data_IF_116897598871
#
_entry.id   IF_116897598871
#
_cell.length_a   1.000
_cell.length_b   1.000
_cell.length_c   1.000
_cell.angle_alpha   90.00
_cell.angle_beta   90.00
_cell.angle_gamma   90.00
#
_symmetry.space_group_name_H-M   'P 1'
#
loop_
_entity.id
_entity.type
_entity.pdbx_description
1 polymer ?
#
# COMPACT_ATOMS: atom_id res chain seq x y z
N UNK A 1 -28.63 17.01 -39.84
CA UNK A 1 -27.22 16.44 -38.75
C UNK A 1 -26.75 16.97 -38.34
N UNK A 2 -27.02 17.54 -37.24
CA UNK A 2 -26.03 18.51 -36.48
C UNK A 2 -25.25 17.37 -35.50
N UNK A 3 -23.95 17.23 -35.72
CA UNK A 3 -22.78 16.54 -34.72
C UNK A 3 -22.98 17.85 -34.21
N UNK A 4 -23.00 17.74 -32.33
CA UNK A 4 -22.43 18.78 -31.60
C UNK A 4 -21.85 17.69 -31.36
N UNK A 5 -20.54 18.84 -31.81
CA UNK A 5 -18.78 18.46 -31.16
C UNK A 5 -18.80 19.22 -29.61
N UNK A 6 -19.53 18.11 -28.87
CA UNK A 6 -18.91 18.18 -27.44
C UNK A 6 -17.30 18.52 -27.37
N UNK A 7 -17.11 19.34 -26.52
CA UNK A 7 -15.27 19.31 -26.45
C UNK A 7 -15.85 18.28 -25.12
N UNK A 8 -14.74 17.61 -25.12
CA UNK A 8 -14.07 16.41 -24.07
C UNK A 8 -14.23 17.26 -22.80
N UNK A 9 -15.33 17.04 -21.57
CA UNK A 9 -15.43 17.61 -20.52
C UNK A 9 -13.86 17.84 -19.74
N UNK A 10 -13.23 18.33 -19.58
CA UNK A 10 -11.92 18.43 -18.85
C UNK A 10 -11.93 17.74 -17.94
N UNK A 11 -11.44 16.57 -17.41
CA UNK A 11 -12.20 15.84 -16.40
C UNK A 11 -11.41 16.12 -15.02
N UNK A 12 -11.81 16.85 -13.84
CA UNK A 12 -11.90 17.20 -12.74
C UNK A 12 -10.98 16.27 -11.77
N UNK A 13 -9.63 16.47 -11.72
CA UNK A 13 -8.69 15.85 -11.29
C UNK A 13 -8.73 16.31 -9.75
N UNK A 14 -9.20 16.92 -9.01
CA UNK A 14 -9.31 18.02 -7.93
C UNK A 14 -7.63 18.25 -7.45
N UNK A 15 -7.47 18.74 -6.41
CA UNK A 15 -6.43 19.10 -5.86
C UNK A 15 -5.14 18.89 -5.12
N UNK A 16 -3.87 19.11 -6.35
CA UNK A 16 -2.72 18.24 -6.40
C UNK A 16 -2.06 18.98 -5.06
N UNK A 17 -1.93 17.77 -3.39
CA UNK A 17 -0.94 17.99 -2.58
C UNK A 17 0.34 18.18 -2.37
N UNK A 18 0.83 19.24 -2.49
CA UNK A 18 2.34 19.25 -2.19
C UNK A 18 3.33 18.78 -1.29
N UNK A 19 2.44 18.53 -0.01
CA UNK A 19 2.49 18.44 1.20
C UNK A 19 1.88 17.33 1.76
N UNK A 20 2.11 15.94 1.69
CA UNK A 20 1.29 14.65 2.09
C UNK A 20 1.58 14.09 3.58
N UNK A 21 0.51 13.71 4.32
CA UNK A 21 1.02 13.43 5.48
C UNK A 21 -0.03 11.54 5.64
N UNK A 22 0.05 11.10 6.47
CA UNK A 22 -0.67 10.00 6.97
C UNK A 22 -2.52 10.50 6.70
N UNK A 23 -2.34 11.64 7.02
CA UNK A 23 -4.36 12.29 7.17
C UNK A 23 -4.36 12.94 5.69
N UNK A 24 -3.85 13.86 4.87
CA UNK A 24 -3.95 14.06 3.91
C UNK A 24 -4.91 13.51 3.22
N UNK A 25 -5.88 14.00 2.45
CA UNK A 25 -7.16 13.00 0.99
C UNK A 25 -6.08 12.46 0.16
N UNK A 26 -6.67 11.82 -0.30
CA UNK A 26 -6.07 11.82 -1.95
C UNK A 26 -7.20 12.45 -2.48
N UNK A 27 -6.27 13.48 -3.68
CA UNK A 27 -7.19 13.56 -4.99
C UNK A 27 -6.61 12.67 -6.51
N UNK A 28 -7.74 12.92 -7.06
CA UNK A 28 -6.91 12.39 -8.47
C UNK A 28 -5.68 12.78 -8.99
N UNK A 29 -5.11 13.87 -8.60
CA UNK A 29 -4.08 14.65 -9.14
C UNK A 29 -2.86 14.30 -8.47
N UNK A 30 -3.24 13.89 -7.14
CA UNK A 30 -2.00 13.10 -6.58
C UNK A 30 -1.89 11.65 -7.09
N UNK A 31 -3.27 10.56 -7.54
CA UNK A 31 -2.79 9.48 -7.66
C UNK A 31 -1.93 9.81 -9.46
N UNK A 32 -2.67 10.39 -9.47
CA UNK A 32 -1.86 10.32 -10.88
C UNK A 32 -0.33 10.86 -10.89
N UNK A 33 -0.50 11.47 -10.08
CA UNK A 33 1.24 12.55 -10.00
C UNK A 33 2.24 11.13 -9.45
N UNK A 34 2.31 10.21 -8.63
CA UNK A 34 2.52 9.36 -8.05
C UNK A 34 2.73 7.84 -9.31
N UNK A 35 1.60 7.71 -10.07
CA UNK A 35 1.64 6.48 -11.39
C UNK A 35 2.85 7.35 -12.03
N UNK A 36 2.79 8.56 -12.30
CA UNK A 36 3.92 9.05 -13.51
C UNK A 36 4.76 8.79 -13.18
N UNK A 37 5.64 8.73 -11.91
CA UNK A 37 7.08 8.59 -11.33
C UNK A 37 7.50 7.13 -11.34
N UNK A 38 6.17 6.03 -11.37
CA UNK A 38 6.34 4.37 -11.60
C UNK A 38 7.44 4.38 -12.54
N UNK A 39 7.23 5.08 -14.16
CA UNK A 39 7.83 4.30 -14.91
C UNK A 39 9.87 4.99 -14.87
N UNK A 40 9.91 5.77 -14.03
CA UNK A 40 10.94 6.67 -13.46
C UNK A 40 11.81 5.52 -12.16
N UNK A 41 10.93 5.24 -11.73
CA UNK A 41 11.32 3.97 -11.17
C UNK A 41 11.80 2.79 -11.25
N UNK A 42 11.02 2.15 -12.57
CA UNK A 42 11.20 0.83 -12.75
C UNK A 42 12.78 1.06 -13.35
N UNK A 43 13.15 2.13 -13.93
CA UNK A 43 14.19 2.32 -14.19
C UNK A 43 15.75 2.54 -12.94
N UNK A 44 14.84 2.90 -12.01
CA UNK A 44 15.69 3.08 -10.91
C UNK A 44 16.53 1.68 -10.65
N UNK A 45 17.95 1.55 -10.77
CA UNK A 45 18.87 1.00 -10.66
C UNK A 45 19.40 1.26 -9.47
N UNK A 46 19.81 -0.20 -8.15
CA UNK A 46 20.55 0.37 -7.20
C UNK A 46 21.10 -1.08 -7.50
N UNK A 47 22.48 -1.13 -6.60
CA UNK A 47 23.12 -2.33 -6.44
C UNK A 47 22.56 -3.20 -5.74
N UNK A 48 21.64 -2.65 -4.89
CA UNK A 48 21.03 -3.71 -4.12
C UNK A 48 19.50 -3.90 -4.63
N UNK A 49 19.10 -4.48 -5.55
CA UNK A 49 17.47 -4.98 -6.13
C UNK A 49 16.24 -5.10 -5.24
N UNK A 50 16.53 -5.16 -4.21
CA UNK A 50 15.76 -5.00 -2.94
C UNK A 50 15.33 -3.81 -2.52
N UNK A 51 15.54 -2.60 -2.54
CA UNK A 51 15.22 -1.42 -2.13
C UNK A 51 13.67 -0.85 -2.68
N UNK A 52 13.25 -0.93 -4.09
CA UNK A 52 12.01 -0.97 -4.26
C UNK A 52 11.13 -2.34 -4.38
N UNK A 53 10.81 -2.84 -3.48
CA UNK A 53 9.78 -3.88 -3.31
C UNK A 53 8.74 -3.69 -2.93
N UNK A 54 7.42 -3.90 -3.82
CA UNK A 54 5.87 -4.09 -2.84
C UNK A 54 5.42 -5.41 -2.56
N UNK A 55 5.57 -5.44 -0.90
CA UNK A 55 5.12 -7.01 -0.85
C UNK A 55 4.38 -7.37 -0.77
N UNK A 56 3.59 -8.38 -1.67
CA UNK A 56 2.83 -8.76 -1.11
C UNK A 56 1.60 -9.61 -0.19
N UNK A 57 0.42 -9.94 0.10
CA UNK A 57 0.12 -10.37 1.45
C UNK A 57 1.09 -12.12 1.11
N UNK A 58 1.05 -12.83 0.13
CA UNK A 58 1.70 -14.10 0.01
C UNK A 58 3.08 -14.06 -0.04
N UNK A 59 3.66 -12.63 -0.23
CA UNK A 59 5.13 -12.85 -0.31
C UNK A 59 5.42 -12.37 1.68
N UNK A 60 4.51 -11.64 2.02
CA UNK A 60 4.67 -11.59 3.52
C UNK A 60 4.57 -13.11 4.48
N UNK A 61 3.90 -13.80 4.04
CA UNK A 61 3.19 -15.62 4.64
C UNK A 61 4.79 -16.04 4.18
N UNK A 62 5.75 -15.64 3.11
CA UNK A 62 6.77 -16.63 3.28
C UNK A 62 7.96 -16.01 4.17
N UNK A 63 7.94 -14.47 4.51
CA UNK A 63 8.48 -14.42 5.08
C UNK A 63 8.25 -14.62 7.12
N UNK A 64 7.19 -14.82 7.14
CA UNK A 64 6.91 -15.06 8.24
C UNK A 64 7.31 -16.44 9.09
N UNK A 65 7.92 -16.73 9.63
CA UNK A 65 8.59 -17.79 10.62
C UNK A 65 7.97 -17.15 12.05
N UNK A 66 7.75 -18.49 12.87
CA UNK A 66 7.87 -18.31 14.54
C UNK A 66 9.20 -18.15 14.77
N UNK A 67 10.14 -19.13 14.06
CA UNK A 67 11.72 -19.02 14.61
C UNK A 67 12.31 -17.24 14.46
N UNK A 68 12.02 -16.46 13.75
CA UNK A 68 12.38 -15.09 13.60
C UNK A 68 12.19 -14.17 14.66
N UNK A 69 11.52 -14.69 15.88
CA UNK A 69 10.96 -13.73 17.09
C UNK A 69 10.04 -12.58 16.98
N UNK A 70 9.03 -11.85 17.94
CA UNK A 70 8.22 -10.96 17.32
C UNK A 70 8.63 -9.49 16.59
N UNK A 71 9.97 -9.35 17.22
CA UNK A 71 10.41 -7.68 16.14
C UNK A 71 10.79 -8.29 14.67
N UNK A 72 11.36 -8.75 14.04
CA UNK A 72 11.46 -9.47 12.95
C UNK A 72 9.98 -9.37 11.93
N UNK A 73 9.11 -10.25 12.80
CA UNK A 73 7.94 -10.03 11.83
C UNK A 73 7.38 -9.02 11.82
N UNK A 74 7.35 -8.75 13.51
CA UNK A 74 6.38 -6.87 13.30
C UNK A 74 7.19 -5.77 12.38
N UNK A 75 8.61 -6.12 11.91
CA UNK A 75 9.22 -5.26 10.99
C UNK A 75 8.67 -5.79 9.52
N UNK A 76 8.45 -7.03 9.58
CA UNK A 76 7.73 -7.74 8.41
C UNK A 76 6.26 -6.91 7.82
N UNK A 77 5.28 -7.15 8.92
CA UNK A 77 4.26 -6.51 9.06
C UNK A 77 4.06 -4.94 8.83
N UNK A 78 5.31 -4.07 9.07
CA UNK A 78 5.65 -2.64 8.62
C UNK A 78 5.41 -2.55 7.34
N UNK A 79 6.32 -3.40 6.78
CA UNK A 79 6.65 -3.13 5.30
C UNK A 79 5.85 -3.23 4.84
N UNK A 80 4.57 -4.57 4.91
CA UNK A 80 3.57 -4.72 4.37
C UNK A 80 2.44 -3.80 4.57
N UNK A 81 2.24 -3.01 5.22
CA UNK A 81 1.57 -1.80 5.73
C UNK A 81 2.00 -0.74 5.00
N UNK A 82 2.85 -0.26 4.84
CA UNK A 82 3.44 0.85 4.40
C UNK A 82 4.79 0.82 3.80
N UNK A 83 4.41 0.07 2.56
CA UNK A 83 5.96 -0.54 1.85
C UNK A 83 6.72 0.86 1.52
N UNK A 84 6.02 1.97 1.06
CA UNK A 84 6.75 2.89 0.45
C UNK A 84 7.51 3.76 1.18
N UNK A 85 6.99 3.95 2.81
CA UNK A 85 7.63 4.65 3.71
C UNK A 85 9.11 3.71 4.11
N UNK A 86 8.87 2.30 4.21
CA UNK A 86 10.02 1.53 4.03
C UNK A 86 10.84 1.76 2.99
N UNK A 87 10.36 1.78 1.70
CA UNK A 87 11.30 2.46 0.75
C UNK A 87 12.32 4.10 0.79
N UNK A 88 11.12 4.59 1.26
CA UNK A 88 11.79 5.60 1.59
C UNK A 88 13.05 5.67 2.92
N UNK A 89 12.76 5.10 3.69
CA UNK A 89 14.19 5.24 4.59
C UNK A 89 14.90 4.07 4.16
N UNK A 90 14.98 2.91 3.27
CA UNK A 90 16.30 1.87 2.58
C UNK A 90 16.80 3.40 1.94
N UNK A 91 16.08 4.28 1.14
CA UNK A 91 16.63 5.01 0.05
C UNK A 91 17.57 6.15 0.69
N UNK A 92 17.49 6.74 2.11
CA UNK A 92 18.03 7.42 2.60
C UNK A 92 19.42 6.52 3.69
N UNK A 93 19.23 5.39 3.86
CA UNK A 93 19.98 4.56 4.36
C UNK A 93 21.18 4.51 3.20
N UNK A 94 20.62 4.01 2.15
CA UNK A 94 22.07 3.76 0.92
C UNK A 94 22.61 4.93 0.64
N UNK A 95 21.99 6.06 0.86
CA UNK A 95 23.03 7.42 0.15
C UNK A 95 22.22 7.36 -1.01
N UNK A 96 20.95 6.82 -1.38
CA UNK A 96 20.36 7.29 -2.81
C UNK A 96 18.98 7.86 -3.07
N UNK A 97 19.68 8.91 -1.98
CA UNK A 97 18.15 10.21 -1.88
C UNK A 97 18.40 11.06 -3.27
N UNK A 98 19.03 11.17 -3.62
CA UNK A 98 19.52 12.50 -4.81
C UNK A 98 18.89 11.79 -5.74
N UNK A 99 19.52 10.69 -6.66
CA UNK A 99 19.10 9.78 -7.58
C UNK A 99 17.69 9.72 -7.32
N UNK A 100 17.10 9.44 -6.30
CA UNK A 100 15.07 8.58 -6.35
C UNK A 100 14.62 10.43 -6.40
N UNK A 101 15.65 11.55 -5.85
CA UNK A 101 14.71 13.03 -5.63
C UNK A 101 14.76 13.37 -7.07
N UNK A 102 15.56 12.96 -8.21
CA UNK A 102 15.74 13.42 -9.89
C UNK A 102 14.11 13.06 -10.19
N UNK A 103 13.87 11.70 -9.88
CA UNK A 103 12.83 10.74 -10.36
C UNK A 103 11.30 11.63 -9.82
N UNK A 104 11.39 11.49 -8.65
CA UNK A 104 10.26 11.78 -7.80
C UNK A 104 9.87 13.16 -7.94
N UNK A 105 11.05 13.66 -8.15
CA UNK A 105 10.85 15.54 -8.58
C UNK A 105 10.33 16.00 -9.57
N UNK A 106 10.17 14.93 -11.05
CA UNK A 106 9.44 15.69 -11.66
C UNK A 106 7.82 15.69 -11.58
N UNK A 107 7.73 14.91 -10.69
CA UNK A 107 6.32 15.28 -10.18
C UNK A 107 5.66 16.30 -9.08
N UNK A 108 6.72 16.83 -8.30
CA UNK A 108 7.29 17.96 -6.86
C UNK A 108 6.88 17.13 -6.58
N UNK A 109 7.36 15.74 -5.89
CA UNK A 109 7.35 15.15 -4.70
C UNK A 109 8.57 15.45 -3.90
N UNK A 110 8.39 15.72 -2.61
CA UNK A 110 9.88 15.28 -1.56
C UNK A 110 9.63 13.76 -1.23
N UNK A 111 10.41 13.02 -0.77
CA UNK A 111 10.71 12.26 -0.33
C UNK A 111 9.42 11.45 0.73
N UNK A 112 9.30 11.98 1.57
CA UNK A 112 8.25 11.96 2.56
C UNK A 112 6.80 12.07 1.93
N UNK A 113 6.59 13.12 1.35
CA UNK A 113 4.78 13.06 0.56
C UNK A 113 5.03 11.87 -0.54
N UNK A 114 5.89 11.81 -1.81
CA UNK A 114 5.91 10.57 -2.16
C UNK A 114 5.73 9.20 -1.36
N UNK A 115 6.03 8.81 -0.07
CA UNK A 115 6.10 7.64 0.71
C UNK A 115 4.51 7.85 0.82
N UNK A 116 3.95 8.87 1.65
CA UNK A 116 2.67 8.71 2.05
C UNK A 116 1.67 9.03 0.95
N UNK A 117 1.47 9.56 -0.13
CA UNK A 117 0.56 9.27 -1.54
C UNK A 117 0.68 8.23 -2.14
N UNK A 118 2.49 7.23 -1.74
CA UNK A 118 2.14 6.41 -2.51
C UNK A 118 1.40 4.65 -1.41
N UNK A 119 1.74 4.93 0.03
CA UNK A 119 1.21 4.19 0.67
C UNK A 119 -0.62 3.96 1.05
N UNK A 120 -1.31 5.35 0.76
CA UNK A 120 -2.01 6.04 0.78
C UNK A 120 -3.08 5.26 -0.58
N UNK A 121 -2.18 5.71 -1.76
CA UNK A 121 -2.69 5.10 -3.03
C UNK A 121 -2.59 3.97 -3.05
N UNK A 122 -1.84 2.38 -2.46
CA UNK A 122 -2.03 0.96 -2.35
C UNK A 122 -2.76 0.76 -1.73
N UNK A 123 -3.26 1.24 -0.57
CA UNK A 123 -4.09 0.74 0.28
C UNK A 123 -5.48 0.97 0.11
N UNK A 124 -5.64 2.22 -0.94
CA UNK A 124 -6.83 2.43 -1.22
C UNK A 124 -7.41 1.55 -2.56
N UNK A 125 -6.25 1.18 -3.16
CA UNK A 125 -5.97 0.50 -4.41
C UNK A 125 -6.84 -0.99 -4.40
N UNK A 126 -6.01 -1.49 -3.07
CA UNK A 126 -6.21 -2.65 -2.46
C UNK A 126 -7.99 -3.14 -1.84
N UNK A 127 -8.04 -1.97 -1.41
CA UNK A 127 -9.57 -1.88 -0.79
C UNK A 127 -10.57 -1.74 -1.97
N UNK A 128 -10.38 -1.53 -2.96
CA UNK A 128 -11.21 -1.19 -4.41
C UNK A 128 -11.09 -2.95 -5.07
N UNK A 129 -10.37 -3.35 -4.86
CA UNK A 129 -10.46 -4.56 -5.45
C UNK A 129 -10.79 -6.39 -4.31
N UNK A 130 -10.65 -5.77 -3.17
CA UNK A 130 -11.30 -6.83 -2.23
C UNK A 130 -12.83 -7.05 -3.22
N UNK A 131 -13.39 -8.73 -3.25
CA UNK A 131 -14.66 -9.23 -3.49
C UNK A 131 -15.40 -9.49 -2.32
N UNK A 132 -16.87 -9.46 -2.82
CA UNK A 132 -17.40 -9.51 -1.27
C UNK A 132 -17.32 -10.34 0.16
N UNK A 133 -16.61 -11.44 -0.78
CA UNK A 133 -16.28 -12.55 0.78
C UNK A 133 -15.39 -11.64 1.34
N UNK A 134 -13.98 -11.19 1.01
CA UNK A 134 -13.25 -10.63 1.24
C UNK A 134 -13.25 -9.68 2.32
N UNK A 135 -14.59 -8.75 1.77
CA UNK A 135 -15.30 -7.55 2.67
C UNK A 135 -15.46 -8.12 4.10
N UNK A 136 -16.49 -9.22 3.70
CA UNK A 136 -16.87 -10.09 4.70
C UNK A 136 -16.45 -10.48 5.48
N UNK A 137 -15.10 -11.17 5.42
CA UNK A 137 -13.78 -11.39 6.12
C UNK A 137 -12.89 -10.33 6.81
N UNK A 138 -12.83 -9.02 6.35
CA UNK A 138 -12.44 -7.97 7.13
C UNK A 138 -13.01 -7.23 7.92
N UNK A 139 -14.48 -7.20 7.87
CA UNK A 139 -15.50 -6.86 8.53
C UNK A 139 -15.87 -7.54 9.86
N UNK A 140 -15.32 -9.10 9.75
CA UNK A 140 -15.32 -10.05 11.06
C UNK A 140 -14.04 -9.75 11.44
N UNK A 141 -12.64 -9.43 11.55
CA UNK A 141 -11.98 -9.00 11.75
C UNK A 141 -11.81 -8.14 12.69
N UNK A 142 -12.68 -6.84 12.16
CA UNK A 142 -12.99 -5.56 12.59
C UNK A 142 -13.35 -5.42 13.72
N UNK A 143 -14.57 -6.40 13.95
CA UNK A 143 -15.14 -6.77 15.08
C UNK A 143 -14.82 -7.05 16.04
N UNK A 144 -13.63 -7.90 15.99
CA UNK A 144 -12.74 -8.47 17.17
C UNK A 144 -12.86 -9.80 17.40
N UNK A 145 -13.75 -10.62 16.77
CA UNK A 145 -14.14 -12.36 17.49
C UNK A 145 -12.39 -12.84 17.49
N UNK A 146 -11.71 -12.49 16.33
CA UNK A 146 -10.32 -13.42 16.05
C UNK A 146 -9.60 -12.61 17.56
N UNK A 147 -9.65 -11.74 18.11
CA UNK A 147 -8.93 -11.41 18.98
C UNK A 147 -9.60 -12.34 20.93
N UNK A 148 -11.03 -12.57 20.50
CA UNK A 148 -11.44 -13.28 21.89
C UNK A 148 -11.11 -14.27 21.17
N UNK A 149 -11.04 -15.05 20.12
CA UNK A 149 -10.79 -16.67 19.82
C UNK A 149 -9.12 -16.70 20.50
N UNK A 150 -8.07 -16.27 20.00
CA UNK A 150 -6.86 -15.62 20.62
C UNK A 150 -6.82 -15.94 22.19
N UNK A 151 -7.50 -15.02 22.84
CA UNK A 151 -7.50 -15.44 24.13
C UNK A 151 -8.19 -16.35 25.03
N UNK A 152 -8.87 -16.69 24.40
CA UNK A 152 -10.11 -17.85 25.26
C UNK A 152 -9.36 -19.25 24.89
N UNK A 153 -8.57 -19.46 23.65
CA UNK A 153 -8.25 -20.81 23.48
C UNK A 153 -6.43 -20.68 24.38
N UNK A 154 -6.51 -21.77 25.32
CA UNK A 154 -5.35 -21.40 26.38
C UNK A 154 -3.65 -22.02 25.72
N UNK A 155 -4.15 -22.38 23.89
CA UNK A 155 -2.66 -23.14 23.84
C UNK A 155 -1.53 -21.98 23.33
N UNK A 156 -1.85 -20.80 23.54
CA UNK A 156 -0.89 -19.80 23.07
C UNK A 156 0.17 -19.52 23.93
N UNK A 157 1.18 -19.15 23.77
CA UNK A 157 1.93 -18.10 24.83
C UNK A 157 1.85 -16.82 24.83
N UNK A 158 1.64 -15.88 26.15
CA UNK A 158 1.60 -14.64 25.84
C UNK A 158 2.25 -13.97 24.87
N UNK A 159 3.72 -14.52 24.15
CA UNK A 159 3.71 -14.06 23.04
C UNK A 159 3.69 -14.19 21.86
N UNK A 160 3.40 -15.48 21.40
CA UNK A 160 2.38 -15.98 20.29
C UNK A 160 1.09 -15.36 19.88
N UNK A 161 0.30 -14.73 21.13
CA UNK A 161 -0.83 -13.94 21.25
C UNK A 161 -0.88 -12.52 20.62
N UNK A 162 0.18 -12.39 21.44
CA UNK A 162 0.62 -10.79 20.78
C UNK A 162 0.97 -10.73 19.49
N UNK A 163 2.03 -11.73 18.95
CA UNK A 163 2.36 -11.62 17.71
C UNK A 163 0.76 -12.20 16.86
N UNK A 164 -0.28 -12.70 17.06
CA UNK A 164 -1.24 -13.01 16.43
C UNK A 164 -1.90 -11.86 16.24
N UNK A 165 -1.69 -10.83 17.25
CA UNK A 165 -2.63 -9.65 17.77
C UNK A 165 -1.66 -8.41 16.18
N UNK A 166 -0.83 -8.18 16.28
CA UNK A 166 0.12 -7.18 15.55
C UNK A 166 -0.08 -8.29 13.88
N UNK A 167 0.19 -9.25 13.78
CA UNK A 167 -0.65 -10.02 12.44
C UNK A 167 -2.22 -9.33 12.12
N UNK A 168 -3.19 -9.53 12.39
CA UNK A 168 -4.69 -9.09 12.49
C UNK A 168 -4.81 -7.53 12.09
N UNK A 169 -3.89 -6.69 12.98
CA UNK A 169 -4.06 -5.72 13.18
C UNK A 169 -3.08 -5.08 11.68
N UNK A 170 -2.42 -5.62 11.16
CA UNK A 170 -1.90 -5.28 9.76
C UNK A 170 -2.51 -5.50 8.77
N UNK A 171 -3.37 -6.57 8.82
CA UNK A 171 -4.11 -7.24 7.64
C UNK A 171 -5.07 -5.92 7.64
N UNK A 172 -5.75 -5.73 8.73
CA UNK A 172 -6.76 -4.33 9.00
C UNK A 172 -6.15 -3.25 8.09
N UNK A 173 -4.98 -3.00 9.04
CA UNK A 173 -4.21 -1.68 8.32
C UNK A 173 -4.00 -1.50 6.73
N UNK A 174 -3.63 -3.00 6.32
CA UNK A 174 -3.07 -3.13 4.67
C UNK A 174 -4.51 -2.80 3.72
N UNK A 175 -5.37 -2.82 4.45
CA UNK A 175 -7.13 -2.73 3.40
C UNK A 175 -7.65 -1.10 3.90
N UNK A 176 -6.96 -0.41 4.88
CA UNK A 176 -7.61 0.70 5.65
C UNK A 176 -7.69 1.92 4.55
N UNK A 177 -8.76 2.38 4.01
CA UNK A 177 -9.33 2.91 2.82
C UNK A 177 -10.07 3.72 3.57
N UNK A 178 -10.01 4.75 3.55
CA UNK A 178 -11.95 5.49 3.00
C UNK A 178 -12.23 5.90 1.84
N UNK A 179 -14.02 6.40 1.91
CA UNK A 179 -13.93 6.52 0.78
C UNK A 179 -13.50 7.46 -0.05
N UNK A 180 -13.27 8.64 -0.26
CA UNK A 180 -12.54 9.43 -0.78
C UNK A 180 -11.03 9.10 -1.68
N UNK A 181 -10.09 8.60 -0.61
CA UNK A 181 -8.80 7.53 -0.98
C UNK A 181 -9.63 6.63 -2.17
N UNK A 182 -10.13 5.91 -1.75
CA UNK A 182 -10.71 4.77 -3.12
C UNK A 182 -11.50 5.51 -4.12
N UNK A 183 -12.26 6.84 -4.00
CA UNK A 183 -12.64 7.31 -5.00
C UNK A 183 -11.63 7.84 -6.17
N UNK A 184 -10.59 8.35 -5.62
CA UNK A 184 -9.48 9.06 -6.00
C UNK A 184 -8.75 8.04 -7.03
N UNK A 185 -8.65 6.64 -6.50
CA UNK A 185 -8.24 5.35 -7.57
C UNK A 185 -8.63 5.26 -7.96
N UNK A 186 -10.34 4.76 -8.21
CA UNK A 186 -11.09 3.91 -9.13
C UNK A 186 -10.79 4.17 -10.37
N UNK A 187 -10.46 5.72 -10.87
CA UNK A 187 -10.49 6.05 -12.72
C UNK A 187 -8.65 5.01 -13.03
N UNK A 188 -8.18 4.89 -11.74
CA UNK A 188 -6.72 4.75 -12.20
C UNK A 188 -6.09 3.22 -12.27
N UNK A 189 -7.08 2.58 -12.00
CA UNK A 189 -7.00 0.84 -11.45
C UNK A 189 -6.59 -0.03 -11.97
N UNK A 190 -6.51 0.29 -14.01
CA UNK A 190 -5.88 -0.38 -14.46
C UNK A 190 -4.42 0.25 -14.85
N UNK A 191 -4.18 0.95 -14.96
CA UNK A 191 -3.43 1.93 -15.03
C UNK A 191 -1.98 1.07 -13.70
N UNK A 192 -2.54 1.60 -12.40
CA UNK A 192 -2.42 0.63 -11.25
C UNK A 192 -1.36 -0.46 -11.51
N UNK A 193 -2.45 -1.14 -12.14
CA UNK A 193 -2.44 -3.00 -12.14
C UNK A 193 -1.48 -3.60 -12.66
N UNK A 194 -1.18 -2.30 -14.16
CA UNK A 194 -0.60 -2.67 -15.01
C UNK A 194 1.37 -2.26 -15.03
N UNK A 195 1.36 -0.96 -14.03
CA UNK A 195 2.59 -0.40 -13.69
C UNK A 195 3.22 -1.22 -12.64
N UNK A 196 2.35 -1.67 -11.50
CA UNK A 196 2.98 -2.07 -10.02
C UNK A 196 3.30 -3.49 -10.55
N UNK A 197 2.82 -3.97 -11.33
CA UNK A 197 3.14 -5.96 -11.82
C UNK A 197 4.87 -6.03 -12.23
N UNK A 198 5.36 -4.56 -12.51
CA UNK A 198 6.64 -4.68 -12.93
C UNK A 198 7.38 -4.57 -11.86
N UNK A 199 7.23 -4.59 -10.42
CA UNK A 199 7.82 -4.27 -9.62
C UNK A 199 7.24 -5.90 -8.44
N UNK A 200 6.86 -7.00 -9.19
CA UNK A 200 6.97 -8.01 -8.65
C UNK A 200 5.72 -8.64 -7.59
N UNK A 201 5.17 -7.34 -7.33
CA UNK A 201 4.45 -7.38 -6.36
C UNK A 201 2.78 -7.52 -7.00
N UNK A 202 2.40 -9.14 -6.65
CA UNK A 202 1.21 -8.95 -6.80
C UNK A 202 0.05 -8.58 -5.38
N UNK A 203 -0.20 -7.07 -5.69
CA UNK A 203 -0.48 -6.40 -4.55
C UNK A 203 -2.37 -6.68 -4.97
N UNK A 204 -2.68 -6.91 -5.38
CA UNK A 204 -4.00 -7.53 -5.53
C UNK A 204 -4.56 -8.77 -4.54
N UNK A 205 -4.76 -8.63 -3.30
CA UNK A 205 -5.02 -9.20 -2.41
C UNK A 205 -5.30 -10.40 -2.58
N UNK A 206 -4.14 -11.29 -1.85
CA UNK A 206 -4.80 -12.79 -1.79
C UNK A 206 -5.90 -12.71 -0.70
N UNK A 207 -6.95 -13.72 -1.23
CA UNK A 207 -8.50 -13.93 0.08
C UNK A 207 -7.41 -13.67 1.01
N UNK A 208 -8.52 -13.21 1.93
CA UNK A 208 -8.19 -13.21 3.36
C UNK A 208 -8.23 -14.49 3.78
N UNK A 209 -7.63 -15.96 4.23
CA UNK A 209 -7.72 -16.71 4.58
C UNK A 209 -7.64 -16.68 6.11
N UNK A 210 -9.31 -16.92 6.08
CA UNK A 210 -9.22 -17.00 8.37
C UNK A 210 -8.97 -17.91 7.98
N UNK A 211 -7.67 -18.34 9.27
CA UNK A 211 -7.55 -19.94 9.85
C UNK A 211 -8.96 -20.01 10.54
#
# INVERSE_FOLDING_TARGET
NFAINAKPKKEDLGTRHYTATATTPLSKADVKAFINTLDGLNNFQSDDNTIIQFISFNGLMSYWDEKNGIDKNVSYLKTMVNPCQTIARKIKWAGKRNEFQKIIGTQSFGLDDWAYTCDKTLKAYRATNLGTAEITSLNILKKGYAYKMINQYGYYTPEERQTHKYFIEAVIQTFQSNANDQEAVRPYKHELSKKLSVFGANILGTPLILP
#
